data_IF_695377466313
#
_entry.id   IF_695377466313
#
_cell.length_a   1.000
_cell.length_b   1.000
_cell.length_c   1.000
_cell.angle_alpha   90.00
_cell.angle_beta   90.00
_cell.angle_gamma   90.00
#
_symmetry.space_group_name_H-M   'P 1'
#
loop_
_entity.id
_entity.type
_entity.pdbx_description
1 polymer ?
#
# COMPACT_ATOMS: atom_id res chain seq x y z
N UNK A 1 7.67 -26.23 -37.86
CA UNK A 1 8.00 -26.60 -36.78
C UNK A 1 6.42 -25.87 -35.87
N UNK A 2 5.70 -26.73 -35.58
CA UNK A 2 4.46 -26.33 -35.41
C UNK A 2 4.48 -25.72 -33.84
N UNK A 3 4.24 -24.70 -33.10
CA UNK A 3 4.20 -24.32 -31.93
C UNK A 3 2.24 -24.39 -31.52
N UNK A 4 1.86 -25.83 -30.93
CA UNK A 4 0.14 -25.69 -30.68
C UNK A 4 -0.33 -25.27 -29.41
N UNK A 5 -0.60 -23.71 -29.45
CA UNK A 5 -1.28 -23.45 -28.45
C UNK A 5 -2.56 -23.67 -27.88
N UNK A 6 -2.36 -24.48 -26.61
CA UNK A 6 -3.47 -24.72 -25.93
C UNK A 6 -4.16 -23.42 -25.15
N UNK A 7 -5.27 -23.20 -25.91
CA UNK A 7 -6.36 -21.75 -24.95
C UNK A 7 -7.30 -22.82 -24.53
N UNK A 8 -7.49 -22.30 -22.80
CA UNK A 8 -8.43 -23.15 -21.75
C UNK A 8 -9.30 -21.89 -22.06
N UNK A 9 -10.73 -22.32 -22.48
CA UNK A 9 -11.63 -21.90 -21.77
C UNK A 9 -12.25 -21.89 -20.69
N UNK A 10 -12.52 -20.47 -20.11
CA UNK A 10 -13.47 -20.79 -18.69
C UNK A 10 -14.71 -20.16 -19.24
N UNK A 11 -15.79 -21.11 -19.06
CA UNK A 11 -17.25 -20.52 -19.68
C UNK A 11 -17.68 -19.86 -18.04
N UNK A 12 -17.36 -18.23 -18.84
CA UNK A 12 -18.33 -17.40 -17.91
C UNK A 12 -19.79 -17.08 -18.53
N UNK A 13 -20.71 -17.16 -18.03
CA UNK A 13 -22.19 -17.05 -18.51
C UNK A 13 -22.21 -15.48 -19.04
N UNK A 14 -22.10 -14.97 -20.13
CA UNK A 14 -22.68 -13.57 -20.35
C UNK A 14 -21.43 -12.49 -21.49
N UNK A 15 -20.97 -13.36 -21.99
CA UNK A 15 -19.85 -12.41 -22.69
C UNK A 15 -19.67 -13.29 -24.19
N UNK A 16 -20.53 -12.61 -25.15
CA UNK A 16 -20.42 -12.88 -26.89
C UNK A 16 -19.05 -12.29 -27.30
N UNK A 17 -18.11 -13.60 -27.47
CA UNK A 17 -16.78 -13.32 -27.91
C UNK A 17 -17.02 -13.32 -29.93
N UNK A 18 -18.09 -13.92 -30.20
CA UNK A 18 -18.01 -13.87 -31.53
C UNK A 18 -17.61 -12.87 -32.90
N UNK A 19 -17.72 -11.79 -32.62
CA UNK A 19 -16.85 -10.89 -33.54
C UNK A 19 -15.37 -10.88 -33.43
N UNK A 20 -14.64 -11.32 -32.34
CA UNK A 20 -13.17 -11.09 -32.45
C UNK A 20 -12.28 -12.40 -33.14
N UNK A 21 -12.96 -13.68 -33.21
CA UNK A 21 -12.70 -14.77 -33.26
C UNK A 21 -12.30 -14.55 -35.07
N UNK A 22 -13.73 -14.03 -35.94
CA UNK A 22 -13.73 -13.96 -37.03
C UNK A 22 -12.71 -13.12 -37.49
N UNK A 23 -11.56 -12.42 -37.32
CA UNK A 23 -10.75 -11.51 -37.78
C UNK A 23 -9.40 -11.95 -37.43
N UNK A 24 -8.98 -13.22 -36.92
CA UNK A 24 -7.78 -14.49 -36.44
C UNK A 24 -7.71 -15.15 -37.19
N UNK A 25 -8.86 -16.32 -38.05
CA UNK A 25 -8.75 -17.04 -38.43
C UNK A 25 -8.46 -18.28 -38.51
N UNK A 26 -9.18 -18.82 -36.91
CA UNK A 26 -8.75 -20.21 -36.83
C UNK A 26 -10.13 -21.08 -36.23
N UNK A 27 -9.60 -22.22 -36.64
CA UNK A 27 -11.26 -23.10 -36.75
C UNK A 27 -11.14 -23.48 -35.63
N UNK A 28 -12.38 -24.10 -34.61
CA UNK A 28 -11.93 -24.73 -33.36
C UNK A 28 -12.61 -26.39 -33.77
N UNK A 29 -11.94 -26.77 -33.56
CA UNK A 29 -12.16 -28.91 -33.01
C UNK A 29 -11.93 -28.81 -31.43
N UNK A 30 -13.72 -29.51 -31.32
CA UNK A 30 -13.80 -29.97 -30.02
C UNK A 30 -13.26 -31.03 -29.51
N UNK A 31 -12.60 -31.05 -28.52
CA UNK A 31 -11.79 -32.82 -27.89
C UNK A 31 -12.86 -33.26 -27.30
N UNK A 32 -13.32 -35.01 -26.98
CA UNK A 32 -14.32 -35.67 -26.02
C UNK A 32 -13.77 -35.97 -24.93
N UNK A 33 -14.75 -36.00 -23.97
CA UNK A 33 -14.78 -35.79 -22.40
C UNK A 33 -14.52 -36.83 -21.79
N UNK A 34 -13.83 -38.13 -22.31
CA UNK A 34 -13.18 -39.26 -21.76
C UNK A 34 -11.86 -39.16 -20.93
N UNK A 35 -10.90 -38.19 -21.46
CA UNK A 35 -9.39 -37.40 -20.80
C UNK A 35 -9.63 -36.82 -19.56
N UNK A 36 -10.51 -36.30 -18.93
CA UNK A 36 -10.80 -35.30 -17.87
C UNK A 36 -10.43 -36.16 -16.53
N UNK A 37 -10.96 -37.45 -16.31
CA UNK A 37 -10.76 -38.14 -15.54
C UNK A 37 -9.64 -38.71 -15.02
N UNK A 38 -8.61 -38.96 -15.77
CA UNK A 38 -7.21 -39.55 -15.46
C UNK A 38 -6.54 -38.76 -14.93
N UNK A 39 -6.73 -37.04 -15.39
CA UNK A 39 -5.85 -36.68 -14.83
C UNK A 39 -5.87 -35.70 -13.46
N UNK A 40 -7.11 -35.74 -12.92
CA UNK A 40 -6.87 -35.68 -11.59
C UNK A 40 -6.81 -36.82 -10.39
N UNK A 41 -6.07 -37.92 -11.23
CA UNK A 41 -5.62 -39.29 -10.03
C UNK A 41 -4.04 -38.41 -9.87
N UNK A 42 -3.62 -37.74 -11.14
CA UNK A 42 -2.02 -38.20 -10.91
C UNK A 42 -1.08 -36.22 -10.59
N UNK A 43 -2.46 -36.00 -9.74
CA UNK A 43 -1.90 -34.46 -8.87
C UNK A 43 -2.39 -34.66 -7.28
N UNK A 44 -1.99 -35.38 -6.76
CA UNK A 44 -1.66 -36.34 -5.63
C UNK A 44 -0.57 -36.85 -5.50
N UNK A 45 0.69 -36.16 -5.19
CA UNK A 45 1.51 -36.85 -4.99
C UNK A 45 2.74 -35.57 -4.57
N UNK A 46 2.71 -35.87 -3.16
CA UNK A 46 4.41 -35.55 -2.65
C UNK A 46 5.35 -34.31 -2.51
N UNK A 47 4.91 -33.57 -1.63
CA UNK A 47 5.74 -32.46 -0.90
C UNK A 47 6.19 -33.30 0.21
N UNK A 48 7.32 -33.76 0.04
CA UNK A 48 7.81 -34.24 1.51
C UNK A 48 9.56 -33.55 1.02
N UNK A 49 10.07 -32.53 1.23
CA UNK A 49 11.73 -32.78 0.97
C UNK A 49 12.51 -32.86 2.16
N UNK A 50 13.35 -33.96 2.03
CA UNK A 50 14.32 -34.60 3.35
C UNK A 50 15.41 -34.12 3.15
N UNK A 51 15.72 -33.38 3.97
CA UNK A 51 17.11 -32.92 3.98
C UNK A 51 17.96 -34.20 4.89
N UNK A 52 18.77 -34.67 4.48
CA UNK A 52 20.00 -35.61 4.53
C UNK A 52 20.86 -35.08 5.17
N UNK A 53 20.51 -34.73 6.03
CA UNK A 53 22.56 -34.58 6.68
C UNK A 53 23.59 -35.44 6.65
N UNK A 54 24.84 -34.98 5.77
CA UNK A 54 25.44 -36.38 5.99
C UNK A 54 26.31 -36.45 6.90
N UNK A 55 26.74 -37.61 7.05
CA UNK A 55 27.44 -38.06 8.32
C UNK A 55 29.30 -37.83 7.68
N UNK A 56 29.72 -37.36 8.59
CA UNK A 56 31.48 -37.67 8.74
C UNK A 56 31.59 -38.28 10.32
N UNK A 57 32.35 -39.11 10.48
CA UNK A 57 32.75 -39.55 11.69
C UNK A 57 33.81 -38.94 11.87
N UNK A 58 34.37 -39.40 13.19
CA UNK A 58 35.78 -39.23 13.70
C UNK A 58 35.86 -38.89 15.37
N UNK A 59 35.97 -40.19 16.31
CA UNK A 59 36.90 -40.07 17.46
C UNK A 59 36.83 -39.07 19.04
N UNK A 60 36.32 -39.43 19.28
CA UNK A 60 36.63 -39.86 21.10
C UNK A 60 37.26 -38.46 21.53
N UNK A 61 36.78 -38.02 22.20
CA UNK A 61 37.70 -37.58 23.92
C UNK A 61 36.87 -37.26 24.59
N UNK A 62 36.56 -37.72 25.73
CA UNK A 62 35.78 -37.47 27.57
C UNK A 62 36.43 -36.19 27.81
N UNK A 63 36.05 -34.85 28.24
CA UNK A 63 36.47 -34.26 29.40
C UNK A 63 34.98 -33.74 30.03
N UNK A 64 35.12 -33.95 31.55
CA UNK A 64 34.49 -33.38 31.67
C UNK A 64 34.18 -32.07 32.07
N UNK A 65 33.41 -30.87 32.08
CA UNK A 65 32.39 -30.60 32.16
C UNK A 65 32.46 -29.71 33.39
N UNK A 66 32.91 -28.89 33.96
CA UNK A 66 32.65 -28.17 35.33
C UNK A 66 31.84 -27.43 35.40
N UNK A 67 30.57 -27.13 35.79
CA UNK A 67 30.13 -25.82 36.18
C UNK A 67 30.53 -24.79 36.96
N UNK A 68 30.64 -23.83 36.55
CA UNK A 68 31.14 -22.93 37.38
C UNK A 68 29.86 -21.82 37.95
N UNK A 69 29.58 -22.06 38.95
CA UNK A 69 28.01 -20.96 39.73
C UNK A 69 28.59 -19.30 39.21
N UNK A 70 27.60 -18.55 39.48
CA UNK A 70 27.64 -17.06 39.41
C UNK A 70 28.16 -16.50 40.51
N UNK A 71 28.67 -17.12 41.03
CA UNK A 71 28.69 -16.38 42.38
C UNK A 71 30.24 -16.09 42.56
N UNK A 72 31.35 -16.72 42.01
CA UNK A 72 32.59 -17.12 42.05
C UNK A 72 33.53 -16.03 40.94
N UNK A 73 32.75 -14.94 40.39
CA UNK A 73 33.39 -14.05 39.44
C UNK A 73 33.10 -12.66 39.94
N UNK A 74 32.82 -12.48 41.52
CA UNK A 74 33.28 -11.53 41.98
C UNK A 74 34.28 -10.82 42.71
N UNK A 75 35.42 -12.08 43.05
CA UNK A 75 36.50 -11.82 44.01
C UNK A 75 37.47 -11.98 43.43
N UNK A 76 38.10 -10.52 42.61
CA UNK A 76 39.43 -10.54 42.35
C UNK A 76 39.82 -9.63 41.13
N UNK A 77 40.36 -8.37 41.61
CA UNK A 77 41.13 -7.63 40.65
C UNK A 77 40.53 -5.96 41.24
N UNK A 78 40.56 -5.63 42.12
CA UNK A 78 40.41 -3.62 41.90
C UNK A 78 41.73 -3.36 41.81
N UNK A 79 41.66 -3.17 40.45
CA UNK A 79 43.15 -1.75 39.86
C UNK A 79 43.03 -0.78 39.66
N UNK A 80 43.05 0.32 40.45
CA UNK A 80 43.01 1.56 40.12
C UNK A 80 43.65 2.55 39.01
N UNK A 81 43.12 2.67 38.33
CA UNK A 81 44.04 3.36 37.38
C UNK A 81 42.83 4.49 36.78
N UNK A 82 43.48 6.17 36.70
CA UNK A 82 43.46 7.29 36.80
C UNK A 82 42.60 7.72 35.26
N UNK A 83 41.47 7.99 35.02
CA UNK A 83 40.90 8.50 33.94
C UNK A 83 41.61 9.74 33.68
N UNK A 84 42.56 9.97 32.55
CA UNK A 84 42.46 11.23 32.13
C UNK A 84 41.53 11.69 30.98
N UNK A 85 40.38 12.62 31.18
CA UNK A 85 39.27 12.56 30.05
C UNK A 85 40.02 13.32 29.26
N UNK A 86 40.29 12.63 27.90
CA UNK A 86 39.86 13.40 26.75
C UNK A 86 38.47 13.35 26.23
N UNK A 87 38.05 14.50 25.90
CA UNK A 87 36.61 14.91 25.56
C UNK A 87 37.22 14.94 24.03
N UNK A 88 36.67 13.87 23.56
CA UNK A 88 36.81 14.08 21.73
C UNK A 88 34.80 14.50 21.58
N UNK A 89 34.91 15.66 21.10
CA UNK A 89 33.79 16.14 20.88
C UNK A 89 33.78 15.71 19.39
N UNK A 90 33.01 14.38 19.13
CA UNK A 90 32.49 13.77 17.35
C UNK A 90 31.70 14.48 17.44
N UNK A 91 32.03 15.96 16.64
CA UNK A 91 30.96 16.53 15.68
C UNK A 91 30.68 15.49 14.42
N UNK A 92 29.17 15.24 14.79
CA UNK A 92 28.71 14.38 13.86
C UNK A 92 28.38 15.23 12.31
N UNK A 93 29.68 15.17 11.45
CA UNK A 93 29.55 15.99 10.60
C UNK A 93 28.39 14.54 9.79
N UNK A 94 27.41 15.01 9.48
CA UNK A 94 26.64 14.23 8.23
C UNK A 94 26.83 14.79 6.83
N UNK A 95 27.91 13.50 6.53
CA UNK A 95 28.12 14.05 5.26
C UNK A 95 26.97 12.97 4.35
N UNK A 96 25.86 13.30 4.61
CA UNK A 96 25.25 13.42 3.29
C UNK A 96 25.75 13.66 2.46
N UNK A 97 26.76 13.12 0.92
CA UNK A 97 26.91 13.61 0.24
C UNK A 97 25.54 13.28 -0.79
N UNK A 98 25.26 14.54 -1.70
CA UNK A 98 24.70 14.31 -2.69
C UNK A 98 25.03 13.26 -3.69
N UNK A 99 24.35 12.09 -3.32
CA UNK A 99 24.73 10.80 -4.33
C UNK A 99 24.02 11.34 -5.88
N UNK A 100 25.57 11.95 -6.63
CA UNK A 100 25.58 11.60 -7.98
C UNK A 100 25.09 10.24 -8.54
N UNK A 101 23.38 10.22 -8.91
CA UNK A 101 23.23 9.32 -9.08
C UNK A 101 24.14 9.11 -10.70
N UNK A 102 24.54 8.37 -11.55
CA UNK A 102 25.30 8.35 -12.48
C UNK A 102 24.48 7.78 -13.44
N UNK A 103 23.55 8.00 -14.37
CA UNK A 103 22.69 7.67 -15.02
C UNK A 103 23.62 6.26 -15.89
N UNK A 104 22.13 5.35 -15.06
CA UNK A 104 22.38 4.05 -15.69
C UNK A 104 22.24 3.76 -16.65
N UNK A 105 22.53 2.84 -18.27
CA UNK A 105 22.41 2.73 -19.33
C UNK A 105 20.99 1.55 -18.94
N UNK A 106 20.81 1.35 -17.66
CA UNK A 106 19.47 0.32 -17.34
C UNK A 106 18.36 0.81 -18.22
N UNK A 107 17.46 0.07 -19.28
CA UNK A 107 16.18 0.73 -19.55
C UNK A 107 15.58 0.17 -18.45
N UNK A 108 14.52 1.29 -18.14
CA UNK A 108 13.46 0.99 -17.25
C UNK A 108 12.43 -0.24 -17.17
N UNK A 109 12.48 -0.59 -18.46
CA UNK A 109 11.28 -1.50 -18.39
C UNK A 109 12.16 -2.71 -18.43
N UNK A 110 13.18 -3.29 -18.16
CA UNK A 110 13.96 -4.31 -17.43
C UNK A 110 13.95 -4.34 -16.32
N UNK A 111 13.73 -3.43 -15.96
CA UNK A 111 13.43 -3.53 -13.93
C UNK A 111 12.20 -3.54 -13.96
N UNK A 112 11.14 -3.64 -14.78
CA UNK A 112 9.83 -4.28 -14.54
C UNK A 112 9.62 -5.37 -14.50
N UNK A 113 8.67 -6.09 -13.53
CA UNK A 113 8.69 -7.48 -13.14
C UNK A 113 7.82 -8.15 -14.49
N UNK A 114 8.57 -8.98 -15.41
CA UNK A 114 7.60 -9.53 -16.65
C UNK A 114 6.68 -9.69 -16.30
N UNK A 115 6.16 -10.35 -15.26
CA UNK A 115 4.25 -10.32 -15.06
C UNK A 115 3.92 -8.68 -15.71
N UNK A 116 4.12 -7.89 -15.06
CA UNK A 116 3.52 -6.54 -15.45
C UNK A 116 3.90 -6.30 -16.93
N UNK A 117 5.20 -6.21 -17.36
CA UNK A 117 5.35 -5.40 -18.79
C UNK A 117 4.03 -5.73 -20.00
N UNK A 118 3.53 -6.79 -20.12
CA UNK A 118 2.78 -6.63 -20.99
C UNK A 118 1.48 -5.49 -21.66
N UNK A 119 1.16 -5.31 -20.27
CA UNK A 119 0.03 -4.46 -19.92
C UNK A 119 0.44 -2.99 -20.08
N UNK A 120 1.71 -2.70 -19.49
CA UNK A 120 2.58 -1.68 -19.21
C UNK A 120 2.90 -1.27 -20.55
N UNK A 121 3.44 -1.99 -21.80
CA UNK A 121 3.96 -1.59 -22.45
C UNK A 121 2.39 -1.05 -24.09
N UNK A 122 1.72 -1.57 -23.21
CA UNK A 122 0.17 -1.48 -24.32
C UNK A 122 -0.18 0.21 -23.84
N UNK A 123 0.27 0.52 -22.83
CA UNK A 123 -0.53 1.84 -21.72
C UNK A 123 0.32 2.65 -22.08
N UNK A 124 1.64 2.89 -22.05
CA UNK A 124 2.76 3.08 -21.99
C UNK A 124 3.50 3.66 -23.23
N UNK A 125 3.38 4.51 -24.32
CA UNK A 125 3.94 5.31 -25.52
C UNK A 125 5.29 5.16 -25.73
N UNK A 126 5.97 5.19 -26.66
CA UNK A 126 7.59 5.13 -26.40
C UNK A 126 8.20 6.49 -26.13
N UNK A 127 7.21 7.72 -26.03
CA UNK A 127 8.03 9.09 -25.64
C UNK A 127 8.26 8.75 -23.64
N UNK A 128 9.36 9.54 -23.56
CA UNK A 128 9.95 9.64 -22.30
C UNK A 128 8.36 10.78 -21.02
N UNK A 129 8.49 10.02 -20.33
CA UNK A 129 7.02 10.69 -19.42
C UNK A 129 7.54 12.50 -19.29
N UNK A 130 6.58 12.99 -19.41
CA UNK A 130 6.02 14.54 -19.32
C UNK A 130 6.90 14.57 -18.30
N UNK A 131 7.59 15.97 -18.09
CA UNK A 131 8.79 16.56 -16.98
C UNK A 131 7.99 17.47 -16.20
N UNK A 132 7.04 17.85 -17.09
CA UNK A 132 5.91 18.90 -16.53
C UNK A 132 4.46 18.68 -16.69
N UNK A 133 4.00 18.71 -15.27
CA UNK A 133 2.59 18.62 -15.61
C UNK A 133 1.68 20.02 -15.68
N UNK A 134 0.76 19.91 -16.01
CA UNK A 134 -0.24 21.50 -16.64
C UNK A 134 -1.89 21.11 -15.97
N UNK A 135 -2.62 22.10 -16.19
CA UNK A 135 -3.96 21.75 -15.53
C UNK A 135 -4.55 21.60 -16.48
N UNK A 136 -4.09 21.22 -18.07
CA UNK A 136 -4.80 20.59 -19.16
C UNK A 136 -4.61 18.80 -18.39
N UNK A 137 -3.54 18.73 -18.48
CA UNK A 137 -2.93 17.15 -18.07
C UNK A 137 -3.81 16.34 -17.24
N UNK A 138 -4.54 17.90 -15.97
CA UNK A 138 -5.53 17.24 -14.64
C UNK A 138 -6.66 16.69 -15.41
N UNK A 139 -7.15 17.91 -15.77
CA UNK A 139 -8.38 17.38 -16.45
C UNK A 139 -8.72 16.37 -17.78
N UNK A 140 -7.25 16.16 -18.22
CA UNK A 140 -7.79 14.80 -19.44
C UNK A 140 -7.80 13.66 -18.12
N UNK A 141 -6.76 13.45 -16.52
CA UNK A 141 -6.88 12.48 -15.76
C UNK A 141 -8.38 12.43 -15.05
N UNK A 142 -8.92 13.52 -14.65
CA UNK A 142 -9.93 13.38 -14.63
C UNK A 142 -11.26 12.95 -14.85
N UNK A 143 -10.83 13.09 -16.58
CA UNK A 143 -12.22 12.87 -17.58
C UNK A 143 -11.57 11.03 -17.66
N UNK A 144 -10.37 10.78 -17.70
CA UNK A 144 -9.96 9.15 -18.39
C UNK A 144 -10.68 8.63 -16.63
N UNK A 145 -10.17 9.23 -15.44
CA UNK A 145 -10.81 8.31 -14.40
C UNK A 145 -12.66 7.77 -14.64
N UNK A 146 -12.91 8.61 -14.91
CA UNK A 146 -15.01 8.60 -14.87
C UNK A 146 -15.22 7.24 -15.49
N UNK A 147 -14.37 6.29 -16.29
CA UNK A 147 -14.38 4.92 -16.99
C UNK A 147 -13.77 4.00 -16.08
N UNK A 148 -13.01 3.93 -14.75
CA UNK A 148 -12.08 3.29 -14.30
C UNK A 148 -13.15 2.11 -12.77
N UNK A 149 -14.64 2.63 -12.58
CA UNK A 149 -15.43 1.72 -12.19
C UNK A 149 -15.71 0.10 -12.26
N UNK A 150 -15.41 0.26 -11.66
CA UNK A 150 -15.58 -1.51 -11.70
C UNK A 150 -17.03 -1.67 -11.26
N UNK A 151 -17.67 -2.83 -12.54
CA UNK A 151 -18.81 -2.91 -11.57
C UNK A 151 -19.00 -3.65 -10.62
N UNK A 152 -20.38 -3.25 -9.81
CA UNK A 152 -20.54 -3.96 -8.47
C UNK A 152 -20.76 -5.22 -8.31
N UNK A 153 -20.87 -5.72 -6.83
CA UNK A 153 -21.21 -6.91 -6.78
C UNK A 153 -22.95 -7.17 -6.32
N UNK A 154 -23.40 -8.31 -6.80
CA UNK A 154 -24.92 -8.11 -6.56
C UNK A 154 -25.45 -8.06 -4.64
N UNK A 155 -24.03 -8.11 -3.82
CA UNK A 155 -24.03 -7.98 -2.51
C UNK A 155 -22.86 -7.74 -1.76
N UNK A 156 -22.41 -7.06 -0.49
CA UNK A 156 -23.50 -6.84 0.12
C UNK A 156 -24.21 -5.26 -0.87
N UNK A 157 -25.23 -4.42 -0.96
CA UNK A 157 -25.51 -3.12 -0.86
C UNK A 157 -24.24 -2.01 -0.90
N UNK A 158 -24.29 -0.87 -1.12
CA UNK A 158 -23.70 -0.15 -1.29
C UNK A 158 -25.02 0.93 -0.98
N UNK A 159 -24.69 1.96 0.08
CA UNK A 159 -25.78 2.86 0.33
C UNK A 159 -24.48 4.52 0.34
N UNK A 160 -25.04 5.60 -0.37
CA UNK A 160 -24.67 6.72 -0.14
C UNK A 160 -25.43 7.02 0.68
N UNK A 161 -24.55 8.11 1.68
CA UNK A 161 -25.02 9.15 2.73
C UNK A 161 -24.17 9.92 2.66
N UNK A 162 -24.84 11.65 2.91
CA UNK A 162 -24.36 13.09 3.25
C UNK A 162 -24.31 12.96 4.89
N UNK A 163 -22.84 13.13 5.65
CA UNK A 163 -22.88 13.69 6.44
C UNK A 163 -22.68 15.23 6.91
N UNK A 164 -22.77 15.81 7.71
CA UNK A 164 -22.25 17.08 8.47
C UNK A 164 -20.85 17.19 8.04
N UNK A 165 -19.92 18.09 7.13
CA UNK A 165 -19.10 18.59 6.63
C UNK A 165 -18.02 19.37 8.10
N UNK A 166 -16.99 19.66 8.13
CA UNK A 166 -16.37 20.24 8.85
C UNK A 166 -16.90 21.44 8.86
N UNK A 167 -16.79 22.44 9.95
CA UNK A 167 -17.32 24.10 10.00
C UNK A 167 -17.01 24.34 9.17
N UNK A 168 -18.08 25.59 8.59
CA UNK A 168 -17.69 26.17 7.25
C UNK A 168 -17.58 25.46 5.69
N UNK A 169 -17.56 24.53 5.89
CA UNK A 169 -17.23 23.31 4.53
C UNK A 169 -18.76 22.61 4.35
N UNK A 170 -19.08 22.00 3.11
CA UNK A 170 -19.92 21.48 2.61
C UNK A 170 -19.91 20.18 3.02
N UNK A 171 -21.50 19.06 3.60
CA UNK A 171 -21.37 18.20 3.58
C UNK A 171 -20.55 17.24 2.72
N UNK A 172 -19.88 16.11 3.45
CA UNK A 172 -18.86 15.01 2.95
C UNK A 172 -19.66 14.13 2.86
N UNK A 173 -19.59 13.84 1.10
CA UNK A 173 -20.27 12.03 1.06
C UNK A 173 -19.63 10.98 1.44
N UNK A 174 -20.11 9.78 2.04
CA UNK A 174 -19.90 8.61 2.11
C UNK A 174 -20.45 7.52 1.47
N UNK A 175 -20.40 6.54 1.04
CA UNK A 175 -20.65 5.44 0.71
C UNK A 175 -20.27 4.08 1.69
N UNK A 176 -21.38 3.71 1.94
CA UNK A 176 -21.02 2.40 3.27
C UNK A 176 -21.71 0.87 2.79
N UNK A 177 -21.15 0.02 3.09
CA UNK A 177 -21.45 -1.11 2.87
C UNK A 177 -21.25 -1.87 4.18
N UNK A 178 -22.14 -3.36 4.29
CA UNK A 178 -21.81 -4.37 5.40
C UNK A 178 -22.67 -3.60 6.54
N UNK A 179 -23.44 -2.39 6.86
CA UNK A 179 -24.09 -2.32 7.83
C UNK A 179 -24.85 -2.88 8.16
N UNK A 180 -25.10 -3.05 10.26
CA UNK A 180 -26.06 -4.15 10.47
C UNK A 180 -26.57 -3.95 11.99
N UNK A 181 -27.67 -3.20 12.07
CA UNK A 181 -27.70 -2.32 13.58
C UNK A 181 -27.83 -3.63 14.56
N UNK A 182 -26.96 -3.18 15.47
CA UNK A 182 -27.10 -3.98 16.59
C UNK A 182 -26.14 -5.49 16.36
N UNK A 183 -25.53 -5.53 15.28
CA UNK A 183 -24.49 -6.21 15.08
C UNK A 183 -23.10 -5.30 15.70
N UNK A 184 -21.98 -5.96 15.86
CA UNK A 184 -20.21 -5.84 16.61
C UNK A 184 -19.44 -6.04 15.85
N UNK A 185 -19.11 -5.42 14.83
CA UNK A 185 -18.46 -5.85 13.32
C UNK A 185 -17.29 -5.20 13.27
N UNK A 186 -15.93 -5.43 12.88
CA UNK A 186 -14.59 -5.00 12.59
C UNK A 186 -15.29 -3.36 11.57
N UNK A 187 -14.54 -2.51 11.50
CA UNK A 187 -14.84 -1.91 10.62
C UNK A 187 -13.60 -0.99 10.33
N UNK A 188 -13.88 -0.76 8.50
CA UNK A 188 -12.66 0.02 7.51
C UNK A 188 -13.24 1.23 6.81
N UNK A 189 -12.33 2.03 7.39
CA UNK A 189 -12.41 3.57 6.53
C UNK A 189 -11.74 3.44 5.36
N UNK A 190 -12.09 3.38 4.27
CA UNK A 190 -11.25 3.47 2.90
C UNK A 190 -11.04 4.87 2.30
N UNK A 191 -10.03 5.23 2.04
CA UNK A 191 -10.00 6.64 1.26
C UNK A 191 -9.22 6.00 -0.04
N UNK A 192 -9.83 6.91 -0.99
CA UNK A 192 -9.16 6.65 -2.81
C UNK A 192 -7.94 7.46 -2.89
N UNK A 193 -7.29 6.78 -3.96
CA UNK A 193 -6.25 7.48 -4.67
C UNK A 193 -7.03 8.25 -5.44
N UNK A 194 -5.49 9.08 -6.25
CA UNK A 194 -5.44 9.84 -7.53
C UNK A 194 -4.72 11.06 -7.51
N UNK A 195 -4.07 10.95 -6.33
CA UNK A 195 -2.49 12.05 -6.60
C UNK A 195 -3.16 13.17 -5.74
N UNK A 196 -4.48 13.10 -5.13
CA UNK A 196 -5.25 14.84 -4.37
C UNK A 196 -5.74 15.28 -5.09
N UNK A 197 -5.90 15.19 -6.40
CA UNK A 197 -6.30 15.81 -8.03
C UNK A 197 -7.61 15.30 -8.50
N UNK A 198 -7.31 13.98 -8.52
CA UNK A 198 -8.56 13.23 -9.12
C UNK A 198 -9.22 12.11 -8.03
N UNK A 199 -9.91 11.14 -8.85
CA UNK A 199 -10.74 10.36 -8.21
C UNK A 199 -11.74 10.36 -7.31
N UNK A 200 -12.57 9.07 -6.87
CA UNK A 200 -14.08 9.84 -6.46
C UNK A 200 -13.92 8.16 -5.37
N UNK A 201 -15.11 8.11 -4.19
CA UNK A 201 -15.37 7.42 -3.45
C UNK A 201 -16.36 6.76 -4.31
N UNK A 202 -17.27 7.40 -5.82
CA UNK A 202 -18.13 6.53 -6.21
C UNK A 202 -17.40 5.49 -6.89
N UNK A 203 -15.84 5.52 -7.50
CA UNK A 203 -15.56 4.69 -8.24
C UNK A 203 -14.87 3.33 -7.21
N UNK A 204 -14.71 3.97 -5.98
CA UNK A 204 -14.36 2.86 -5.26
C UNK A 204 -15.49 1.89 -4.12
N UNK A 205 -16.66 1.90 -5.18
CA UNK A 205 -17.06 1.06 -4.29
C UNK A 205 -17.60 -0.19 -4.75
N UNK A 206 -16.94 -0.45 -5.55
CA UNK A 206 -16.56 -2.24 -5.58
C UNK A 206 -15.43 -2.47 -4.41
N UNK A 207 -14.51 -1.96 -3.92
CA UNK A 207 -13.81 -2.04 -3.41
C UNK A 207 -13.72 -2.17 -1.90
N UNK A 208 -15.17 -1.21 -1.31
CA UNK A 208 -15.36 -1.19 -0.06
C UNK A 208 -16.69 -2.60 -0.04
N UNK A 209 -17.08 -2.81 -1.07
CA UNK A 209 -18.02 -4.46 -1.21
C UNK A 209 -16.98 -5.88 -0.91
N UNK A 210 -15.83 -5.69 -1.60
CA UNK A 210 -14.87 -6.42 -1.44
C UNK A 210 -14.45 -6.76 -0.16
N UNK A 211 -13.95 -5.60 0.77
CA UNK A 211 -14.23 -5.61 1.89
C UNK A 211 -14.75 -5.98 2.98
N UNK A 212 -16.26 -5.72 2.99
CA UNK A 212 -17.32 -6.26 3.53
C UNK A 212 -17.18 -7.52 3.37
N UNK A 213 -17.21 -8.07 2.38
CA UNK A 213 -17.79 -9.58 1.98
C UNK A 213 -15.89 -10.25 2.58
N UNK A 214 -15.07 -10.08 2.61
CA UNK A 214 -13.87 -10.87 2.66
C UNK A 214 -14.15 -10.82 4.04
N UNK A 215 -13.66 -9.90 5.20
CA UNK A 215 -14.06 -9.51 6.63
C UNK A 215 -14.67 -9.64 7.44
N UNK A 216 -16.02 -9.66 6.69
CA UNK A 216 -17.56 -9.47 7.30
C UNK A 216 -17.82 -8.47 8.34
N UNK A 217 -17.18 -6.96 7.59
CA UNK A 217 -16.95 -5.94 8.13
C UNK A 217 -17.80 -4.60 7.59
N UNK A 218 -18.03 -3.69 8.81
CA UNK A 218 -18.73 -2.03 7.75
C UNK A 218 -17.42 -1.66 7.20
N UNK A 219 -17.46 -1.45 5.94
CA UNK A 219 -16.77 -0.69 5.04
C UNK A 219 -17.25 0.41 4.93
N UNK A 220 -16.55 1.72 4.65
CA UNK A 220 -16.71 3.26 4.47
C UNK A 220 -15.81 3.69 3.77
N UNK A 221 -16.24 4.67 2.21
CA UNK A 221 -14.95 5.52 1.52
C UNK A 221 -16.21 6.74 1.55
N UNK A 222 -14.63 7.54 1.66
CA UNK A 222 -15.18 9.14 1.32
C UNK A 222 -14.87 9.84 0.19
N UNK A 223 -15.55 10.64 -0.08
CA UNK A 223 -15.79 11.75 -1.04
C UNK A 223 -15.01 12.83 -0.43
N UNK A 224 -13.82 12.29 -0.55
CA UNK A 224 -13.07 13.91 -0.09
C UNK A 224 -13.12 14.81 -1.03
N UNK A 225 -13.13 16.08 -0.66
CA UNK A 225 -12.48 17.45 -1.13
C UNK A 225 -11.47 17.65 -2.06
N UNK A 226 -11.47 17.74 -3.24
CA UNK A 226 -9.97 17.22 -4.21
C UNK A 226 -9.09 18.63 -4.33
N UNK A 227 -7.69 18.67 -3.76
CA UNK A 227 -6.97 19.86 -4.87
C UNK A 227 -7.17 19.94 -6.08
N UNK A 228 -6.57 21.37 -6.87
CA UNK A 228 -6.26 22.69 -6.02
C UNK A 228 -7.85 23.34 -5.43
N UNK A 229 -8.67 22.90 -5.60
CA UNK A 229 -9.86 23.81 -5.41
C UNK A 229 -9.99 23.97 -3.65
N UNK A 230 -9.76 22.61 -3.14
CA UNK A 230 -9.64 22.45 -1.63
C UNK A 230 -7.82 22.22 -1.34
N UNK A 231 -7.14 23.11 -1.61
CA UNK A 231 -5.72 22.87 -0.46
C UNK A 231 -5.96 22.45 0.84
N UNK A 232 -4.77 21.65 1.44
CA UNK A 232 -4.59 21.20 2.41
C UNK A 232 -4.96 22.26 3.74
N UNK A 233 -5.72 22.38 5.04
CA UNK A 233 -6.35 20.56 5.17
C UNK A 233 -7.43 20.56 4.90
N UNK A 234 -8.26 20.69 4.00
CA UNK A 234 -9.18 20.16 3.42
C UNK A 234 -9.77 18.94 3.31
N UNK A 235 -9.28 18.14 2.79
CA UNK A 235 -8.92 17.08 2.65
C UNK A 235 -8.95 15.84 4.02
N UNK A 236 -8.35 16.30 4.34
CA UNK A 236 -7.48 15.69 5.73
C UNK A 236 -8.84 16.05 7.16
N UNK A 237 -9.90 17.27 6.98
CA UNK A 237 -10.63 17.42 8.01
C UNK A 237 -11.95 16.65 7.61
N UNK A 238 -12.00 16.30 5.91
CA UNK A 238 -13.40 15.91 5.48
C UNK A 238 -12.89 14.26 5.74
N UNK A 239 -11.67 13.29 5.50
CA UNK A 239 -11.74 11.87 5.88
C UNK A 239 -11.46 12.29 7.61
N UNK A 240 -11.33 12.79 8.56
CA UNK A 240 -11.37 13.23 9.97
C UNK A 240 -12.63 13.08 10.03
N UNK A 241 -13.90 14.15 9.98
CA UNK A 241 -14.98 14.14 9.74
C UNK A 241 -15.84 12.55 9.62
N UNK A 242 -15.38 11.78 8.51
CA UNK A 242 -16.10 10.47 8.35
C UNK A 242 -15.82 9.92 9.61
N UNK A 243 -14.17 9.39 9.69
CA UNK A 243 -13.61 8.62 10.94
C UNK A 243 -14.94 9.15 12.29
N UNK A 244 -14.46 10.22 12.62
CA UNK A 244 -15.29 10.91 13.97
C UNK A 244 -16.78 10.38 13.76
N UNK A 245 -17.69 10.47 12.59
CA UNK A 245 -18.85 10.16 12.48
C UNK A 245 -19.11 8.67 12.46
N UNK A 246 -17.97 8.18 11.27
CA UNK A 246 -18.31 6.48 11.77
C UNK A 246 -18.01 5.97 13.37
N UNK A 247 -17.06 6.60 13.96
CA UNK A 247 -16.62 6.14 15.26
C UNK A 247 -18.01 6.34 16.32
N UNK A 248 -18.76 7.57 16.24
CA UNK A 248 -20.13 8.09 16.63
C UNK A 248 -21.33 7.27 16.73
N UNK A 249 -21.46 7.21 15.37
CA UNK A 249 -21.89 6.10 14.91
C UNK A 249 -22.23 4.69 14.83
N UNK A 250 -21.06 4.39 15.65
CA UNK A 250 -20.72 2.90 16.09
C UNK A 250 -22.16 1.88 16.02
N UNK A 251 -22.66 2.48 16.84
CA UNK A 251 -24.02 1.28 17.31
C UNK A 251 -24.99 1.39 16.21
N UNK A 252 -25.36 2.04 15.70
CA UNK A 252 -26.20 2.12 13.96
C UNK A 252 -25.74 1.48 12.83
N UNK A 253 -24.71 1.58 12.56
CA UNK A 253 -23.95 0.99 11.53
C UNK A 253 -23.28 -0.17 11.97
N UNK A 254 -23.57 -0.73 13.48
CA UNK A 254 -22.72 -2.49 14.10
C UNK A 254 -21.37 -2.51 14.32
N UNK A 255 -20.79 -1.17 14.17
CA UNK A 255 -19.38 -1.42 14.41
C UNK A 255 -19.21 -1.76 15.82
N UNK A 256 -17.66 -2.03 16.08
CA UNK A 256 -16.97 -2.47 17.31
C UNK A 256 -15.86 -1.25 16.98
N UNK A 257 -16.00 -0.30 18.10
CA UNK A 257 -15.60 0.83 18.47
C UNK A 257 -13.79 0.27 18.30
N UNK A 258 -13.52 -0.82 19.01
CA UNK A 258 -11.96 -1.44 19.43
C UNK A 258 -11.24 -1.54 18.19
N UNK A 259 -11.88 -2.23 16.66
CA UNK A 259 -11.84 -2.47 15.94
C UNK A 259 -12.07 -1.92 14.80
N UNK A 260 -11.69 -0.55 14.24
CA UNK A 260 -11.96 0.50 13.06
C UNK A 260 -10.23 0.24 12.80
N UNK A 261 -10.03 0.20 11.46
CA UNK A 261 -8.86 0.43 10.76
C UNK A 261 -9.16 1.44 9.65
N UNK A 262 -7.92 1.88 9.34
CA UNK A 262 -8.00 3.05 7.72
C UNK A 262 -7.04 2.01 6.85
N UNK A 263 -7.31 2.24 6.07
CA UNK A 263 -6.71 2.22 4.10
C UNK A 263 -6.80 2.96 2.92
N UNK A 264 -6.06 2.99 2.53
CA UNK A 264 -5.83 3.98 1.50
C UNK A 264 -4.83 3.45 0.72
N UNK A 265 -4.78 3.87 -0.94
CA UNK A 265 -3.84 3.33 -2.35
C UNK A 265 -3.32 4.79 -2.14
N UNK A 266 -2.15 5.23 -2.78
CA UNK A 266 -1.62 6.04 -3.04
C UNK A 266 -1.65 6.96 -2.41
N UNK A 267 -2.44 8.55 -3.18
CA UNK A 267 -2.47 9.71 -2.25
C UNK A 267 -3.79 9.28 -1.15
N UNK A 268 -4.47 8.47 -1.37
CA UNK A 268 -5.65 7.57 -0.23
C UNK A 268 -4.40 7.44 1.18
N UNK A 269 -3.41 6.51 0.42
CA UNK A 269 -2.63 6.05 1.48
C UNK A 269 -1.42 6.68 2.39
N UNK A 270 -1.53 8.48 1.00
CA UNK A 270 -1.21 9.50 2.17
C UNK A 270 -2.42 10.19 3.47
N UNK A 271 -3.54 10.11 2.95
CA UNK A 271 -4.32 10.96 3.68
C UNK A 271 -4.40 9.94 4.96
N UNK A 272 -4.78 8.47 4.72
CA UNK A 272 -4.74 7.45 5.88
C UNK A 272 -3.33 7.68 6.60
N UNK A 273 -2.40 7.26 6.06
CA UNK A 273 -1.03 8.36 7.39
C UNK A 273 -1.34 9.47 7.84
N UNK A 274 -2.05 10.19 7.68
CA UNK A 274 -2.36 11.67 8.01
C UNK A 274 -3.36 11.53 9.11
N UNK A 275 -4.24 10.91 8.17
CA UNK A 275 -5.27 10.54 9.57
C UNK A 275 -5.01 10.29 10.48
N UNK A 276 -4.18 8.98 10.50
CA UNK A 276 -3.26 7.92 11.76
C UNK A 276 -3.08 9.52 12.61
N UNK A 277 -2.38 10.00 12.29
CA UNK A 277 -1.39 10.80 13.26
C UNK A 277 -2.83 12.03 13.39
N UNK A 278 -3.34 12.59 12.80
CA UNK A 278 -4.48 13.64 13.48
C UNK A 278 -5.37 12.98 14.65
N UNK A 279 -5.65 11.31 14.23
CA UNK A 279 -6.35 10.77 15.40
C UNK A 279 -5.57 10.15 16.56
N UNK A 280 -4.48 10.27 16.66
CA UNK A 280 -3.65 10.08 17.43
C UNK A 280 -3.28 11.28 18.49
N UNK A 281 -3.23 12.65 17.60
CA UNK A 281 -2.85 13.41 18.37
C UNK A 281 -3.82 14.85 18.67
N UNK A 282 -5.15 14.01 18.60
CA UNK A 282 -6.48 14.89 19.03
C UNK A 282 -7.33 13.59 19.82
N UNK A 283 -6.79 12.16 19.71
CA UNK A 283 -7.09 11.52 20.40
C UNK A 283 -8.55 10.71 20.92
N UNK A 284 -9.30 11.18 19.47
CA UNK A 284 -10.49 11.07 19.39
C UNK A 284 -10.72 10.01 19.04
N UNK A 285 -10.69 9.12 18.73
CA UNK A 285 -10.60 7.31 17.73
C UNK A 285 -9.58 6.61 17.96
N UNK A 286 -9.30 5.95 18.61
CA UNK A 286 -8.41 4.75 18.23
C UNK A 286 -8.55 4.00 17.41
N UNK A 287 -7.05 3.85 16.45
CA UNK A 287 -7.13 2.76 15.50
C UNK A 287 -6.78 1.51 15.63
N UNK A 288 -7.20 0.22 14.78
CA UNK A 288 -6.43 -0.99 15.17
C UNK A 288 -5.52 -1.15 14.07
N UNK A 289 -5.14 -0.79 13.14
CA UNK A 289 -4.60 -0.77 11.75
C UNK A 289 -4.70 0.44 10.67
N UNK A 290 -3.32 0.95 10.53
CA UNK A 290 -3.10 1.58 9.17
C UNK A 290 -2.82 0.35 8.03
N UNK A 291 -3.41 0.72 6.92
CA UNK A 291 -2.88 -0.12 5.83
C UNK A 291 -2.93 0.98 4.31
N UNK A 292 -1.26 1.20 4.47
CA UNK A 292 -1.10 1.96 3.23
C UNK A 292 -0.36 1.29 1.70
N UNK A 293 -1.21 1.76 0.68
CA UNK A 293 -0.60 0.67 -0.41
C UNK A 293 -0.21 1.53 -1.48
N UNK A 294 1.38 1.86 -1.22
CA UNK A 294 1.90 2.86 -2.21
C UNK A 294 2.16 4.40 -1.50
N UNK A 295 1.76 4.73 -0.47
CA UNK A 295 1.83 5.87 -0.38
C UNK A 295 2.63 7.06 -0.56
N UNK A 296 1.58 8.05 -0.86
CA UNK A 296 2.63 9.33 -1.10
C UNK A 296 2.78 10.38 -0.30
N UNK A 297 4.23 9.45 0.85
CA UNK A 297 4.20 9.92 2.22
C UNK A 297 4.96 11.43 2.14
N UNK A 298 6.08 11.48 0.97
CA UNK A 298 6.98 12.94 1.43
C UNK A 298 6.81 13.49 -0.02
N UNK A 299 6.78 15.02 0.14
CA UNK A 299 6.68 15.87 -1.13
C UNK A 299 7.66 16.47 -1.72
N UNK A 300 8.85 16.06 -1.13
CA UNK A 300 10.44 16.48 -1.49
C UNK A 300 10.60 15.45 -2.49
N UNK A 301 10.12 13.77 -2.66
CA UNK A 301 10.31 13.25 -3.70
C UNK A 301 9.98 13.39 -4.94
N UNK A 302 11.14 13.42 -5.72
CA UNK A 302 11.35 13.93 -7.30
C UNK A 302 10.98 15.43 -7.06
N UNK A 303 11.47 16.10 -6.38
CA UNK A 303 11.37 17.84 -6.31
C UNK A 303 12.71 17.99 -5.72
N UNK A 304 12.67 18.34 -4.00
CA UNK A 304 13.96 18.73 -3.45
C UNK A 304 15.01 17.74 -3.25
N UNK A 305 14.19 16.08 -3.32
CA UNK A 305 14.66 15.14 -3.39
C UNK A 305 14.98 14.42 -4.44
N UNK A 306 15.94 14.34 -4.80
CA UNK A 306 16.05 13.52 -6.79
C UNK A 306 16.01 12.04 -6.66
N UNK A 307 15.01 11.75 -7.42
CA UNK A 307 14.86 10.16 -8.02
C UNK A 307 15.98 9.48 -9.00
N UNK A 308 16.56 8.01 -8.90
CA UNK A 308 17.10 7.43 -10.30
C UNK A 308 15.72 7.73 -11.25
N UNK A 309 16.43 7.82 -12.35
CA UNK A 309 15.65 7.92 -13.63
C UNK A 309 14.71 6.82 -13.84
N UNK A 310 15.15 5.77 -13.58
CA UNK A 310 13.90 4.30 -13.41
C UNK A 310 13.23 4.10 -12.32
N UNK A 311 12.89 5.01 -11.43
CA UNK A 311 12.30 4.94 -10.55
C UNK A 311 10.92 6.36 -10.56
N UNK A 312 9.67 5.48 -10.73
CA UNK A 312 8.40 6.16 -11.02
C UNK A 312 8.68 6.96 -12.42
N UNK A 313 9.12 6.07 -13.32
CA UNK A 313 9.41 6.01 -15.26
C UNK A 313 7.87 5.64 -15.54
N UNK A 314 7.50 5.16 -14.62
CA UNK A 314 6.04 4.91 -15.39
C UNK A 314 4.61 5.06 -14.70
N UNK A 315 3.58 5.03 -15.00
CA UNK A 315 1.84 5.36 -14.57
C UNK A 315 2.12 6.58 -13.71
N UNK A 316 3.06 6.40 -12.13
CA UNK A 316 3.00 8.07 -11.47
C UNK A 316 4.49 8.50 -11.58
N UNK A 317 4.92 10.05 -12.18
CA UNK A 317 6.05 10.41 -11.88
C UNK A 317 6.50 10.79 -10.87
N UNK A 318 7.91 12.02 -10.93
CA UNK A 318 8.18 12.94 -10.54
C UNK A 318 7.41 14.19 -10.71
N UNK A 319 7.63 14.32 -11.94
CA UNK A 319 6.41 15.36 -12.59
C UNK A 319 4.73 15.32 -11.91
N UNK A 320 4.50 14.44 -12.06
CA UNK A 320 3.17 14.24 -11.82
C UNK A 320 2.91 14.44 -10.11
N UNK A 321 4.02 14.05 -9.27
CA UNK A 321 4.25 14.16 -7.98
C UNK A 321 4.18 15.41 -7.40
N UNK A 322 5.22 16.29 -7.84
CA UNK A 322 5.35 17.64 -8.34
C UNK A 322 4.02 18.36 -8.15
N UNK A 323 3.25 18.17 -9.29
CA UNK A 323 1.92 18.69 -9.70
C UNK A 323 1.32 18.90 -8.37
N UNK A 324 1.31 17.19 -7.84
CA UNK A 324 -0.09 16.64 -7.17
C UNK A 324 0.12 17.60 -5.36
N UNK A 325 1.37 17.43 -5.19
CA UNK A 325 1.89 18.26 -3.75
C UNK A 325 2.00 19.48 -3.90
N UNK A 326 1.75 20.18 -4.81
CA UNK A 326 2.02 21.47 -4.68
C UNK A 326 0.47 22.22 -4.91
N UNK A 327 -0.54 21.69 -5.50
CA UNK A 327 -1.51 21.98 -5.48
C UNK A 327 -2.61 21.51 -4.27
N UNK A 328 -1.97 20.29 -3.21
CA UNK A 328 -2.65 20.18 -2.37
C UNK A 328 -1.88 20.92 -1.23
N UNK A 329 -0.49 21.64 -1.32
CA UNK A 329 0.20 22.34 -0.01
C UNK A 329 -0.67 23.73 -0.55
N UNK A 330 -0.88 24.24 -1.78
CA UNK A 330 -0.88 25.23 -2.32
C UNK A 330 0.27 26.16 -2.11
N UNK A 331 1.56 25.65 -2.57
CA UNK A 331 3.25 26.07 -2.28
C UNK A 331 4.01 24.96 -2.97
N UNK A 332 5.00 25.15 -3.49
CA UNK A 332 5.99 24.31 -4.57
C UNK A 332 6.07 23.09 -3.62
N UNK A 333 6.38 21.87 -3.98
CA UNK A 333 6.45 20.75 -3.27
C UNK A 333 8.13 20.84 -3.07
N UNK A 334 8.36 20.45 -2.04
CA UNK A 334 9.39 19.70 -1.50
C UNK A 334 9.63 21.75 -0.80
N UNK A 335 9.26 22.63 -0.21
CA UNK A 335 9.21 23.43 0.24
C UNK A 335 10.03 23.62 1.76
N UNK A 336 10.60 24.46 1.96
CA UNK A 336 11.30 24.35 3.20
C UNK A 336 9.95 24.08 4.51
N UNK A 337 8.70 24.85 4.13
CA UNK A 337 7.75 25.22 5.59
C UNK A 337 6.64 24.22 4.12
N UNK A 338 6.14 23.13 5.32
CA UNK A 338 4.85 22.53 4.84
C UNK A 338 3.92 22.97 5.76
N UNK A 339 2.55 22.82 5.62
CA UNK A 339 1.79 22.99 7.04
C UNK A 339 1.78 21.73 7.89
N UNK A 340 1.67 21.64 9.08
CA UNK A 340 2.16 21.02 10.10
C UNK A 340 0.87 20.03 10.15
N UNK A 341 1.62 18.73 9.85
CA UNK A 341 0.92 17.46 9.55
C UNK A 341 0.10 16.94 8.03
N UNK A 342 0.66 18.15 7.46
CA UNK A 342 0.17 18.22 5.77
C UNK A 342 1.14 16.76 5.05
N UNK A 343 2.13 16.62 5.64
CA UNK A 343 3.38 15.84 4.96
C UNK A 343 3.70 14.61 6.01
N UNK A 344 3.16 13.61 5.94
CA UNK A 344 3.50 12.17 6.88
C UNK A 344 5.16 11.79 7.03
N UNK A 345 5.64 11.78 6.16
CA UNK A 345 7.47 11.88 6.28
C UNK A 345 7.79 13.17 6.92
N UNK A 346 7.06 14.04 7.01
CA UNK A 346 8.09 15.22 8.40
C UNK A 346 7.48 15.13 9.55
N UNK A 347 6.68 14.52 9.95
CA UNK A 347 6.28 14.35 11.58
C UNK A 347 7.40 13.80 11.96
N UNK A 348 8.06 14.47 13.10
CA UNK A 348 9.36 13.41 13.82
C UNK A 348 8.34 13.12 14.41
N UNK A 349 7.70 12.59 15.60
CA UNK A 349 6.95 11.77 16.13
C UNK A 349 5.99 10.90 15.90
N UNK A 350 6.82 9.90 15.83
CA UNK A 350 5.05 8.67 14.94
C UNK A 350 5.21 7.70 16.19
N UNK A 351 5.71 7.95 17.21
CA UNK A 351 5.19 7.22 18.67
C UNK A 351 3.54 7.24 18.92
N UNK A 352 3.10 6.32 19.10
CA UNK A 352 1.32 5.94 19.77
C UNK A 352 0.61 5.76 18.09
N UNK A 353 1.42 5.81 17.39
CA UNK A 353 0.45 5.51 15.96
C UNK A 353 0.14 4.13 15.92
N UNK A 354 -1.17 3.55 15.38
CA UNK A 354 -1.48 2.42 15.11
C UNK A 354 -0.25 1.40 14.36
N UNK A 355 -0.67 0.14 14.55
CA UNK A 355 0.40 -0.59 14.00
C UNK A 355 -0.20 0.25 12.26
N UNK A 356 1.10 -0.49 11.07
CA UNK A 356 1.27 -0.21 9.96
C UNK A 356 1.47 -1.35 9.38
N UNK A 357 0.61 -1.56 8.19
CA UNK A 357 1.41 -2.13 6.77
C UNK A 357 1.32 -1.75 5.93
N UNK A 358 2.39 -1.51 5.13
CA UNK A 358 2.88 -1.11 4.05
C UNK A 358 3.41 -1.64 3.09
N UNK A 359 2.83 -1.45 1.73
CA UNK A 359 3.74 -1.98 0.87
C UNK A 359 3.36 -1.48 -0.54
N UNK A 360 4.59 -1.53 -1.04
CA UNK A 360 5.29 -0.63 -2.18
C UNK A 360 5.97 -1.23 -3.66
N UNK A 361 6.00 -1.27 -4.35
CA UNK A 361 6.57 -1.81 -5.76
C UNK A 361 8.14 -1.36 -5.81
N UNK A 362 9.03 -1.81 -6.65
CA UNK A 362 10.67 -1.45 -6.08
C UNK A 362 10.83 -0.57 -7.22
N UNK A 363 9.72 -0.78 -8.23
CA UNK A 363 10.27 0.59 -9.22
C UNK A 363 9.59 1.71 -9.26
N UNK A 364 8.62 1.95 -8.31
CA UNK A 364 7.70 3.00 -8.01
C UNK A 364 7.89 4.17 -7.58
N UNK A 365 7.67 5.56 -7.44
CA UNK A 365 8.55 6.53 -7.49
C UNK A 365 8.58 6.27 -5.72
N UNK A 366 7.25 5.91 -5.11
CA UNK A 366 7.28 5.71 -3.54
C UNK A 366 8.20 5.07 -2.84
N UNK A 367 8.77 3.96 -3.83
CA UNK A 367 9.78 3.03 -2.81
C UNK A 367 10.67 3.21 -1.69
N UNK A 368 11.59 4.27 -1.96
CA UNK A 368 12.41 4.89 -1.08
C UNK A 368 12.10 5.12 0.26
N UNK A 369 10.74 6.27 -0.10
CA UNK A 369 10.25 6.98 1.20
C UNK A 369 9.16 6.18 2.07
N UNK A 370 8.75 5.07 1.44
CA UNK A 370 7.83 3.86 1.79
C UNK A 370 8.71 3.02 2.83
N UNK A 371 9.81 2.83 2.31
CA UNK A 371 10.61 1.94 3.28
C UNK A 371 11.08 2.95 4.13
N UNK A 372 11.68 3.97 4.31
CA UNK A 372 12.05 4.82 5.38
C UNK A 372 10.96 5.42 6.33
N UNK A 373 9.88 5.64 5.78
CA UNK A 373 8.67 5.86 6.95
C UNK A 373 8.63 4.29 7.52
N UNK A 374 8.59 3.24 6.87
CA UNK A 374 8.22 1.98 7.76
C UNK A 374 9.28 2.12 8.50
N UNK A 375 10.76 2.18 8.45
CA UNK A 375 11.62 2.15 9.09
C UNK A 375 11.68 3.11 10.25
N UNK A 376 11.31 4.37 10.30
CA UNK A 376 10.64 5.15 11.03
C UNK A 376 9.58 4.60 12.52
N UNK A 377 8.72 3.96 11.91
CA UNK A 377 8.02 3.49 12.21
C UNK A 377 8.13 2.05 13.46
N UNK A 378 9.31 1.23 13.03
CA UNK A 378 9.82 0.78 13.96
C UNK A 378 10.24 0.94 14.77
N UNK A 379 11.56 2.29 14.57
CA UNK A 379 12.24 3.29 15.68
C UNK A 379 11.41 3.20 16.86
N UNK A 380 10.15 3.96 16.76
CA UNK A 380 8.51 4.68 17.35
C UNK A 380 8.16 3.54 17.77
N UNK A 381 8.36 2.23 17.55
CA UNK A 381 7.96 1.03 18.62
C UNK A 381 6.55 1.08 17.99
N UNK A 382 6.24 1.14 17.07
CA UNK A 382 4.97 0.98 16.02
C UNK A 382 5.46 -0.07 15.64
N UNK A 383 4.08 -1.40 15.34
CA UNK A 383 4.09 -2.51 14.98
C UNK A 383 4.09 -2.48 13.66
N UNK A 384 4.92 -2.79 12.38
CA UNK A 384 5.32 -2.61 10.86
C UNK A 384 5.51 -3.74 10.47
N UNK A 385 4.55 -4.56 9.25
CA UNK A 385 4.70 -5.18 7.98
C UNK A 385 5.29 -4.17 7.08
N UNK A 386 6.47 -4.57 6.55
CA UNK A 386 7.07 -3.81 5.00
C UNK A 386 6.85 -4.59 3.81
N UNK A 387 6.01 -4.41 2.79
CA UNK A 387 6.20 -4.98 1.43
C UNK A 387 7.08 -4.79 0.69
N UNK A 388 7.83 -4.88 -0.59
CA UNK A 388 8.29 -4.26 -1.47
C UNK A 388 8.41 -5.95 -2.32
N UNK A 389 7.48 -5.24 -3.81
CA UNK A 389 7.60 -6.07 -4.61
C UNK A 389 8.30 -5.84 -5.84
N UNK A 390 9.22 -7.04 -6.06
CA UNK A 390 10.38 -6.76 -7.06
C UNK A 390 9.61 -6.01 -8.71
N UNK A 391 10.20 -5.53 -8.84
CA UNK A 391 9.41 -4.37 -10.51
C UNK A 391 8.43 -4.10 -10.28
N UNK A 392 7.31 -4.39 -9.34
CA UNK A 392 6.45 -3.87 -9.20
C UNK A 392 6.46 -1.82 -9.80
N UNK A 393 5.35 -1.38 -10.40
CA UNK A 393 5.55 0.10 -10.84
C UNK A 393 4.26 0.43 -10.17
N UNK A 394 3.73 2.07 -9.86
CA UNK A 394 2.46 2.81 -8.74
C UNK A 394 1.76 1.58 -9.54
N UNK A 395 0.58 1.42 -8.90
CA UNK A 395 -0.97 0.86 -9.01
C UNK A 395 -0.38 -0.51 -10.26
N UNK A 396 0.10 -1.15 -9.69
CA UNK A 396 0.85 -2.84 -10.20
C UNK A 396 -0.46 -3.49 -10.39
N UNK A 397 -1.01 -4.20 -8.69
CA UNK A 397 -1.90 -4.78 -8.26
C UNK A 397 -3.06 -4.18 -8.69
N UNK A 398 -3.66 -2.70 -9.33
CA UNK A 398 -4.98 -2.23 -9.74
C UNK A 398 -5.00 -2.45 -10.81
N UNK A 399 -3.53 -2.43 -12.18
CA UNK A 399 -3.55 -2.72 -13.30
C UNK A 399 -3.35 -4.15 -13.45
N UNK A 400 -2.27 -5.01 -13.21
CA UNK A 400 -2.42 -6.27 -13.35
C UNK A 400 -2.94 -7.39 -12.50
N UNK A 401 -4.19 -7.34 -11.49
CA UNK A 401 -4.99 -7.71 -10.63
C UNK A 401 -4.45 -9.23 -10.15
N UNK A 402 -4.65 -9.96 -11.72
CA UNK A 402 -4.71 -11.52 -11.82
C UNK A 402 -3.18 -11.86 -11.75
N UNK A 403 -2.10 -10.81 -11.86
CA UNK A 403 -0.39 -11.03 -11.81
C UNK A 403 -0.36 -12.18 -10.59
N UNK A 404 0.89 -13.19 -10.24
CA UNK A 404 0.93 -14.16 -9.31
C UNK A 404 1.29 -12.86 -8.58
N UNK A 405 2.36 -11.94 -8.28
CA UNK A 405 2.48 -11.15 -7.15
C UNK A 405 1.25 -10.14 -6.63
N UNK A 406 0.60 -9.34 -7.94
CA UNK A 406 -0.20 -8.57 -7.19
C UNK A 406 -1.27 -9.67 -6.55
N UNK A 407 -1.73 -10.64 -6.65
CA UNK A 407 -2.77 -11.78 -5.64
C UNK A 407 -1.89 -12.03 -4.34
N UNK A 408 -0.48 -12.04 -4.41
CA UNK A 408 0.19 -12.11 -3.39
C UNK A 408 -0.20 -10.93 -2.46
N UNK A 409 0.19 -9.98 -2.82
CA UNK A 409 0.34 -8.36 -2.33
C UNK A 409 -1.03 -8.07 -1.90
N UNK A 410 -2.10 -8.42 -2.26
CA UNK A 410 -3.61 -8.25 -2.14
C UNK A 410 -3.78 -9.14 -0.71
N UNK A 411 -3.56 -10.68 -1.12
CA UNK A 411 -3.51 -11.08 0.26
C UNK A 411 -3.11 -11.00 1.14
N UNK A 412 -1.36 -10.42 1.30
CA UNK A 412 -0.99 -9.96 2.32
C UNK A 412 -1.26 -8.96 3.20
N UNK A 413 -1.72 -7.82 2.22
CA UNK A 413 -2.66 -6.52 3.01
C UNK A 413 -3.78 -7.18 3.73
N UNK A 414 -4.60 -8.01 3.38
CA UNK A 414 -5.90 -8.23 3.79
C UNK A 414 -5.83 -9.52 5.18
N UNK A 415 -4.65 -10.45 4.86
CA UNK A 415 -4.06 -11.21 5.95
C UNK A 415 -4.09 -9.98 7.42
N UNK A 416 -3.46 -9.00 7.11
CA UNK A 416 -2.89 -8.25 8.14
C UNK A 416 -4.16 -7.29 8.67
N UNK A 417 -5.04 -7.12 8.04
CA UNK A 417 -7.00 -6.50 8.32
C UNK A 417 -7.33 -7.83 9.03
N UNK A 418 -7.29 -9.13 8.46
CA UNK A 418 -7.22 -10.06 9.40
C UNK A 418 -7.52 -10.39 11.20
N UNK A 419 -5.40 -10.66 11.00
CA UNK A 419 -4.96 -10.31 12.02
C UNK A 419 -5.07 -9.12 12.91
N UNK A 420 -5.64 -7.91 12.73
CA UNK A 420 -6.05 -7.02 13.70
C UNK A 420 -7.81 -7.16 14.00
N UNK A 421 -8.15 -7.20 13.13
CA UNK A 421 -10.10 -7.74 13.06
C UNK A 421 -10.07 -8.61 14.53
N UNK A 422 -8.95 -10.29 14.28
CA UNK A 422 -9.22 -11.25 15.37
C UNK A 422 -8.26 -11.02 17.03
N UNK A 423 -7.84 -9.39 16.70
CA UNK A 423 -6.57 -9.36 18.29
C UNK A 423 -7.75 -8.44 18.80
N UNK A 424 -8.18 -9.22 20.04
CA UNK A 424 -9.47 -9.08 21.09
C UNK A 424 -8.46 -7.94 22.27
N UNK A 425 -8.85 -6.58 21.90
CA UNK A 425 -7.88 -5.86 22.87
C UNK A 425 -8.30 -5.57 24.47
#
# INVERSE_FOLDING_TARGET
MVLTVLAWEWEMPGLDFGPFCRRVGFETKTCPHRQQQEFRKRARVDTSICVTAGDSNDEQSESEGHMISRRELISQGIGLMAATAVTRSFAAQSVVGQAKFVASPVDPMQLVNPQFRALLQSIVGPDSPPTEWTTAMLLQMREGAKGLARPLLPAPAVVKRMIPGPKGAPEVPLYITGATAGATKPAVLHIHGGGFIAGSAADSRRDIQELAANHDCVAITVDYRLAPETPFPGSLEDNHTALLWMYTNAAELGIDRSRIAIKGESAGGTHAAALAIAARDRGEVPLCLQVLIYPALDDRTGSTMPVPPYIGHYIWTAAGNRFAWTSLLGKPAGSTQSPAGSVPARVENLAGLPPAWIGVGSVDLFANEDVEYGRRLLQAGVSTELHLVPGGYHGFDFFVPQAPLSVAFTEAWNAALSRAFAART
#
